data_IF_537740222752
#
_entry.id   IF_537740222752
#
_cell.length_a   1.000
_cell.length_b   1.000
_cell.length_c   1.000
_cell.angle_alpha   90.00
_cell.angle_beta   90.00
_cell.angle_gamma   90.00
#
_symmetry.space_group_name_H-M   'P 1'
#
loop_
_entity.id
_entity.type
_entity.pdbx_description
1 polymer ?
#
# COMPACT_ATOMS: atom_id res chain seq x y z
N UNK A 1 -14.05 25.66 -1.08
CA UNK A 1 -12.84 24.71 -1.74
C UNK A 1 -12.18 24.45 -0.86
N UNK A 2 -11.93 23.42 -0.89
CA UNK A 2 -11.05 22.30 0.01
C UNK A 2 -10.85 21.06 -0.45
N UNK A 3 -10.11 21.30 -1.44
CA UNK A 3 -9.08 20.06 -2.34
C UNK A 3 -7.79 19.78 -1.29
N UNK A 4 -8.11 18.82 -0.35
CA UNK A 4 -6.76 18.70 0.53
C UNK A 4 -6.80 17.27 -0.14
N UNK A 5 -5.56 16.87 -1.01
CA UNK A 5 -5.29 15.45 -1.13
C UNK A 5 -5.49 14.45 -0.05
N UNK A 6 -6.78 13.75 -0.46
CA UNK A 6 -7.14 12.47 0.70
C UNK A 6 -6.05 11.60 0.26
N UNK A 7 -5.26 11.53 1.42
CA UNK A 7 -4.57 10.32 1.40
C UNK A 7 -5.47 9.16 2.22
N UNK A 8 -4.94 7.96 2.00
CA UNK A 8 -5.85 7.15 2.40
C UNK A 8 -4.99 6.27 3.77
N UNK A 9 -5.08 6.42 5.48
CA UNK A 9 -4.28 5.90 6.53
C UNK A 9 -4.56 4.43 6.61
N UNK A 10 -3.90 3.49 6.51
CA UNK A 10 -3.82 2.11 7.14
C UNK A 10 -3.12 2.47 8.13
N UNK A 11 -4.25 2.52 9.26
CA UNK A 11 -3.15 2.28 10.80
C UNK A 11 -3.15 0.91 11.42
N UNK A 12 -1.87 0.58 11.54
CA UNK A 12 -1.28 -0.80 11.77
C UNK A 12 -0.62 -0.85 13.69
N UNK A 13 -1.64 -0.94 13.99
CA UNK A 13 -1.35 -0.75 15.27
C UNK A 13 -2.40 -2.11 15.79
N UNK A 14 -1.60 -2.76 17.08
CA UNK A 14 -2.27 -3.78 18.21
C UNK A 14 -2.80 -5.03 17.26
N UNK A 15 -2.81 -6.33 17.43
CA UNK A 15 -2.85 -7.71 16.95
C UNK A 15 -3.90 -8.06 15.82
N UNK A 16 -2.94 -8.76 15.16
CA UNK A 16 -3.11 -9.22 13.87
C UNK A 16 -4.54 -8.38 13.42
N UNK A 17 -4.02 -7.35 12.81
CA UNK A 17 -4.90 -5.91 11.67
C UNK A 17 -3.99 -5.91 10.69
N UNK A 18 -5.41 -5.95 9.42
CA UNK A 18 -5.43 -5.66 8.35
C UNK A 18 -5.92 -4.77 7.97
N UNK A 19 -5.69 -3.68 7.34
CA UNK A 19 -6.60 -2.55 6.26
C UNK A 19 -6.18 -2.67 5.29
N UNK A 20 -7.78 -2.36 4.52
CA UNK A 20 -7.34 -2.09 3.23
C UNK A 20 -7.71 -0.67 2.85
N UNK A 21 -7.04 -0.17 1.79
CA UNK A 21 -7.33 0.95 1.10
C UNK A 21 -7.93 -0.06 -0.45
N UNK A 22 -9.01 0.14 -0.93
CA UNK A 22 -9.33 -0.38 -2.68
C UNK A 22 -9.98 0.99 -3.51
N UNK A 23 -9.43 0.77 -4.79
CA UNK A 23 -9.58 1.62 -5.40
C UNK A 23 -11.24 1.59 -6.20
N UNK A 24 -11.85 2.66 -6.55
CA UNK A 24 -12.94 2.68 -7.57
C UNK A 24 -12.52 1.49 -8.97
N UNK A 25 -13.40 1.17 -9.77
CA UNK A 25 -13.22 0.35 -11.18
C UNK A 25 -12.36 1.32 -12.13
N UNK A 26 -11.40 0.86 -12.37
CA UNK A 26 -10.20 1.29 -13.75
C UNK A 26 -10.48 0.86 -14.62
N UNK A 27 -10.36 1.28 -15.66
CA UNK A 27 -10.45 0.62 -17.32
C UNK A 27 -8.80 0.82 -17.70
N UNK A 28 -8.42 -0.21 -18.01
CA UNK A 28 -7.05 -0.72 -18.42
C UNK A 28 -7.27 -0.82 -19.86
N UNK A 29 -6.48 0.01 -20.61
CA UNK A 29 -6.04 -0.49 -22.38
C UNK A 29 -5.50 -1.23 -21.91
N UNK A 30 -4.97 -2.06 -23.36
CA UNK A 30 -4.63 -3.31 -24.20
C UNK A 30 -2.47 -3.37 -23.48
N UNK A 31 -2.14 -2.18 -23.37
CA UNK A 31 -0.76 -2.13 -23.72
C UNK A 31 -0.20 -0.45 -22.93
N UNK A 32 0.55 -0.65 -22.39
CA UNK A 32 1.58 0.63 -21.75
C UNK A 32 0.79 2.03 -20.63
N UNK A 33 0.28 1.02 -19.55
CA UNK A 33 -0.46 1.13 -18.58
C UNK A 33 0.69 1.34 -17.02
N UNK A 34 0.41 1.86 -16.32
CA UNK A 34 1.51 1.47 -14.92
C UNK A 34 0.24 2.04 -13.67
N UNK A 35 0.25 1.57 -12.93
CA UNK A 35 -0.26 1.99 -11.66
C UNK A 35 0.61 3.10 -11.29
N UNK A 36 0.44 4.02 -11.12
CA UNK A 36 1.16 5.15 -9.71
C UNK A 36 0.51 5.41 -8.66
N UNK A 37 1.47 5.66 -7.74
CA UNK A 37 0.90 5.70 -5.89
C UNK A 37 2.13 6.44 -5.17
N UNK A 38 1.84 7.14 -4.07
CA UNK A 38 2.40 7.50 -3.31
C UNK A 38 2.46 6.76 -1.93
N UNK A 39 3.60 6.63 -1.40
CA UNK A 39 3.79 6.40 0.15
C UNK A 39 4.15 6.98 1.16
N UNK A 40 3.84 6.63 2.07
CA UNK A 40 4.60 7.26 3.13
C UNK A 40 4.77 6.35 5.01
N UNK A 41 5.45 6.43 5.48
CA UNK A 41 5.70 5.93 6.62
C UNK A 41 5.89 5.97 8.18
N UNK A 42 5.39 6.82 8.78
CA UNK A 42 5.49 7.50 10.06
C UNK A 42 5.17 6.91 10.97
N UNK A 43 5.67 7.17 12.27
CA UNK A 43 5.25 6.66 13.54
C UNK A 43 3.63 7.32 13.75
N UNK A 44 3.49 6.93 14.77
CA UNK A 44 1.45 6.70 14.77
C UNK A 44 1.51 7.89 15.33
N UNK A 45 0.76 9.03 14.84
CA UNK A 45 0.29 10.12 15.16
C UNK A 45 1.38 11.00 15.09
N UNK A 46 2.72 10.42 14.44
CA UNK A 46 4.04 11.56 14.13
C UNK A 46 3.55 11.83 12.88
N UNK A 47 4.81 12.55 12.38
CA UNK A 47 5.56 13.09 11.53
C UNK A 47 7.08 11.96 11.02
N UNK A 48 7.55 11.42 12.45
CA UNK A 48 9.11 10.81 12.20
C UNK A 48 9.18 9.37 11.81
N UNK A 49 10.26 9.27 11.34
CA UNK A 49 10.38 7.65 10.91
C UNK A 49 9.96 6.67 12.30
N UNK A 50 9.79 5.52 11.68
CA UNK A 50 9.38 4.28 12.32
C UNK A 50 11.11 3.71 12.98
N UNK A 51 10.68 3.43 14.14
CA UNK A 51 12.30 2.30 14.79
C UNK A 51 11.82 1.35 13.44
N UNK A 52 13.22 0.92 12.87
CA UNK A 52 13.14 -0.24 11.90
C UNK A 52 13.20 -1.48 12.55
N UNK A 53 14.02 -1.49 14.02
CA UNK A 53 13.92 -3.00 14.89
C UNK A 53 13.23 -3.15 15.86
N UNK A 54 11.71 -2.38 15.90
CA UNK A 54 10.77 -2.29 16.13
C UNK A 54 9.10 -2.95 15.46
N UNK A 55 9.99 -2.86 14.18
CA UNK A 55 8.91 -2.85 12.45
C UNK A 55 9.02 -4.32 11.94
N UNK A 56 9.85 -5.97 12.35
CA UNK A 56 10.23 -6.36 11.30
C UNK A 56 8.58 -7.56 10.61
N UNK A 57 7.95 -7.48 11.18
CA UNK A 57 6.52 -8.40 10.70
C UNK A 57 5.58 -7.69 10.01
N UNK A 58 5.68 -6.47 9.91
CA UNK A 58 4.93 -5.36 8.46
C UNK A 58 4.68 -6.00 7.50
N UNK A 59 3.91 -6.35 7.02
CA UNK A 59 3.79 -5.80 5.17
C UNK A 59 2.51 -5.03 4.50
N UNK A 60 3.32 -4.66 3.78
CA UNK A 60 2.14 -3.97 2.74
C UNK A 60 2.14 -5.00 1.45
N UNK A 61 1.18 -5.27 0.42
CA UNK A 61 0.25 -5.76 -0.66
C UNK A 61 0.14 -4.57 -1.49
N UNK A 62 0.15 -4.90 -2.25
CA UNK A 62 -0.58 -4.23 -3.78
C UNK A 62 -1.12 -4.98 -4.82
N UNK A 63 -2.26 -5.21 -4.81
CA UNK A 63 -3.17 -6.22 -5.32
C UNK A 63 -3.58 -5.71 -6.84
N UNK A 64 -4.83 -6.68 -6.86
CA UNK A 64 -4.90 -6.46 -8.37
C UNK A 64 -6.21 -7.76 -8.41
N UNK A 65 -7.69 -7.52 -8.83
CA UNK A 65 -9.02 -8.20 -8.69
C UNK A 65 -9.42 -7.52 -9.84
N UNK A 66 -10.18 -8.86 -10.46
CA UNK A 66 -11.36 -8.42 -11.19
C UNK A 66 -12.88 -7.82 -10.35
N UNK A 67 -12.90 -8.31 -9.27
CA UNK A 67 -13.71 -7.52 -8.98
C UNK A 67 -13.68 -6.96 -7.48
N UNK A 68 -14.97 -6.29 -7.00
CA UNK A 68 -15.44 -5.19 -6.55
C UNK A 68 -14.96 -5.35 -5.17
N UNK A 69 -14.79 -6.67 -5.06
CA UNK A 69 -14.85 -7.41 -3.66
C UNK A 69 -13.27 -7.94 -2.69
N UNK A 70 -12.23 -7.44 -4.65
CA UNK A 70 -10.93 -7.96 -3.81
C UNK A 70 -10.92 -9.67 -3.93
N UNK A 71 -11.93 -10.43 -4.22
CA UNK A 71 -11.82 -11.66 -4.68
C UNK A 71 -10.76 -11.92 -5.49
N UNK A 72 -9.83 -14.10 -5.67
CA UNK A 72 -8.95 -13.98 -6.10
C UNK A 72 -7.72 -13.14 -6.52
N UNK A 73 -7.38 -12.37 -5.90
CA UNK A 73 -6.46 -11.39 -6.24
C UNK A 73 -5.22 -11.86 -6.36
N UNK A 74 -4.38 -11.15 -7.32
CA UNK A 74 -2.95 -11.32 -7.77
C UNK A 74 -2.15 -10.37 -7.20
N UNK A 75 -1.23 -10.64 -6.46
CA UNK A 75 0.05 -9.71 -6.00
C UNK A 75 1.05 -9.32 -6.82
N UNK A 76 0.81 -7.80 -7.28
CA UNK A 76 1.75 -7.23 -7.95
C UNK A 76 2.57 -6.60 -7.17
N UNK A 77 2.70 -6.42 -6.36
CA UNK A 77 4.44 -5.55 -5.02
C UNK A 77 3.90 -6.34 -3.73
N UNK A 78 4.70 -6.85 -2.91
CA UNK A 78 5.13 -7.06 -1.62
C UNK A 78 6.71 -5.83 -1.14
N UNK A 79 5.71 -5.53 -0.28
CA UNK A 79 7.01 -4.70 0.91
C UNK A 79 6.72 -5.55 1.92
N UNK A 80 8.24 -6.07 2.55
CA UNK A 80 8.12 -6.86 3.79
C UNK A 80 9.45 -6.72 4.38
N UNK A 81 10.04 -7.01 5.40
CA UNK A 81 11.77 -7.44 6.38
C UNK A 81 12.55 -8.70 6.24
N UNK A 82 11.57 -9.26 5.21
CA UNK A 82 12.44 -10.65 5.48
C UNK A 82 12.79 -11.38 4.18
N UNK A 83 13.33 -10.25 3.48
CA UNK A 83 14.63 -10.33 2.09
C UNK A 83 13.58 -10.25 0.77
N UNK A 84 12.44 -9.64 1.00
CA UNK A 84 11.95 -9.01 -0.29
C UNK A 84 12.97 -7.90 -1.18
N UNK A 85 12.89 -7.81 -2.16
CA UNK A 85 12.99 -6.90 -3.00
C UNK A 85 12.69 -5.43 -2.45
N UNK A 86 11.24 -5.29 -2.69
CA UNK A 86 10.81 -4.19 -1.57
C UNK A 86 10.51 -4.04 -0.05
N UNK A 87 12.05 -2.94 0.69
CA UNK A 87 11.59 -3.17 2.01
C UNK A 87 10.98 -2.41 2.57
N UNK A 88 9.76 -2.67 3.72
CA UNK A 88 8.58 -2.34 4.37
C UNK A 88 9.48 -0.91 4.98
N UNK A 89 10.49 -1.28 5.80
CA UNK A 89 11.01 -0.61 6.89
C UNK A 89 11.72 1.09 6.04
N UNK A 90 12.20 0.58 4.62
CA UNK A 90 12.03 1.81 3.36
C UNK A 90 11.52 2.69 3.14
N UNK A 91 9.93 2.43 3.60
CA UNK A 91 8.97 3.19 2.87
C UNK A 91 9.39 4.93 3.54
N UNK A 92 9.74 6.00 3.28
CA UNK A 92 10.35 7.15 3.77
C UNK A 92 9.19 7.44 4.19
N UNK A 93 9.31 8.11 5.29
CA UNK A 93 8.31 8.72 6.45
C UNK A 93 8.01 10.17 5.51
N UNK A 94 8.55 10.87 4.80
CA UNK A 94 8.62 12.18 3.93
C UNK A 94 7.49 11.82 2.81
N UNK A 95 7.55 10.80 2.16
CA UNK A 95 6.90 10.25 1.19
C UNK A 95 7.43 10.12 -0.09
N UNK A 96 7.22 9.02 -0.84
CA UNK A 96 7.84 9.13 -2.15
C UNK A 96 6.82 8.13 -2.77
N UNK A 97 7.13 8.83 -4.48
CA UNK A 97 6.51 8.15 -5.46
C UNK A 97 6.75 6.60 -6.17
N UNK A 98 5.69 5.66 -6.81
CA UNK A 98 6.02 4.85 -6.63
C UNK A 98 5.14 4.48 -8.32
N UNK A 99 6.08 3.62 -9.05
CA UNK A 99 4.74 2.66 -10.33
C UNK A 99 5.42 1.50 -10.24
N UNK A 100 4.25 0.59 -11.10
CA UNK A 100 4.29 -0.71 -11.13
C UNK A 100 3.48 -0.59 -12.48
N UNK A 101 4.58 -1.01 -13.57
CA UNK A 101 4.18 -1.91 -14.89
C UNK A 101 3.19 -2.38 -14.69
N UNK A 102 1.68 -2.40 -15.49
CA UNK A 102 0.55 -3.21 -15.65
C UNK A 102 0.61 -4.24 -16.84
N UNK A 103 1.64 -4.87 -17.08
CA UNK A 103 1.96 -5.78 -18.62
C UNK A 103 1.16 -6.53 -18.13
N UNK A 104 0.26 -7.12 -19.12
CA UNK A 104 -0.78 -8.72 -19.33
C UNK A 104 -1.87 -7.92 -19.02
N UNK A 105 -2.32 -7.08 -17.87
CA UNK A 105 -3.83 -6.49 -17.06
C UNK A 105 -4.42 -5.73 -17.96
N UNK A 106 -5.37 -5.78 -18.63
CA UNK A 106 -6.64 -5.11 -19.03
C UNK A 106 -7.73 -5.56 -18.79
N UNK A 107 -8.49 -4.30 -19.35
CA UNK A 107 -9.88 -4.54 -18.62
C UNK A 107 -10.17 -3.75 -17.46
N UNK A 108 -11.35 -3.68 -17.00
CA UNK A 108 -12.05 -3.52 -15.81
C UNK A 108 -11.20 -3.71 -14.31
N UNK A 109 -10.15 -3.35 -14.05
CA UNK A 109 -9.92 -3.66 -12.56
C UNK A 109 -9.79 -2.92 -11.10
N UNK A 110 -10.03 -3.71 -10.56
CA UNK A 110 -9.63 -3.44 -9.12
C UNK A 110 -8.37 -3.34 -8.38
N UNK A 111 -8.08 -2.19 -7.45
CA UNK A 111 -6.28 -2.23 -6.75
C UNK A 111 -6.64 -1.94 -5.31
N UNK A 112 -6.00 -2.44 -4.70
CA UNK A 112 -6.04 -2.45 -3.14
C UNK A 112 -4.59 -2.63 -2.62
N UNK A 113 -4.22 -1.51 -1.80
CA UNK A 113 -3.51 -1.69 -0.91
C UNK A 113 -4.08 -2.50 0.39
N UNK A 114 -2.74 -3.31 0.73
CA UNK A 114 -3.44 -3.93 2.12
C UNK A 114 -2.15 -3.77 2.84
N UNK A 115 -2.53 -3.15 3.99
CA UNK A 115 -1.53 -3.57 5.10
C UNK A 115 -1.70 -4.28 6.16
N UNK A 116 -0.44 -5.43 6.73
CA UNK A 116 -0.97 -6.29 8.00
C UNK A 116 0.19 -5.96 8.77
N UNK A 117 -0.16 -6.47 9.83
CA UNK A 117 0.74 -6.29 11.44
C UNK A 117 0.79 -7.84 11.69
N UNK A 118 1.81 -8.80 11.92
CA UNK A 118 1.27 -10.26 12.67
C UNK A 118 1.82 -10.46 14.20
N UNK A 119 2.26 -9.41 15.17
CA UNK A 119 2.90 -9.23 16.04
C UNK A 119 2.47 -7.49 16.71
N UNK A 120 2.91 -7.34 18.45
CA UNK A 120 2.58 -6.26 19.12
C UNK A 120 3.67 -5.18 18.47
N UNK A 121 4.62 -5.03 17.59
CA UNK A 121 4.77 -4.26 16.70
C UNK A 121 3.97 -3.76 15.61
N UNK A 122 3.22 -2.16 15.99
CA UNK A 122 2.61 -1.14 15.62
C UNK A 122 1.91 -0.28 16.02
N UNK A 123 3.15 0.78 16.27
CA UNK A 123 2.91 2.09 16.21
C UNK A 123 3.31 3.19 15.29
N UNK A 124 2.62 2.55 14.02
CA UNK A 124 2.90 3.18 12.65
C UNK A 124 1.91 3.39 11.61
N UNK A 125 1.53 4.94 11.19
CA UNK A 125 0.76 5.14 10.03
C UNK A 125 1.42 4.93 8.83
N UNK A 126 0.80 4.07 7.92
CA UNK A 126 1.08 4.14 6.88
C UNK A 126 -0.15 4.72 5.46
N UNK A 127 0.31 5.73 4.56
CA UNK A 127 0.10 6.38 4.22
C UNK A 127 0.03 5.95 2.48
N UNK A 128 -1.12 6.32 2.32
CA UNK A 128 -1.43 5.71 0.59
C UNK A 128 -1.92 6.92 -0.58
N UNK A 129 -1.43 7.85 -1.27
CA UNK A 129 -2.21 8.96 -1.86
C UNK A 129 -1.90 8.70 -3.03
N UNK A 130 -2.39 10.06 -4.37
CA UNK A 130 -2.05 9.89 -5.68
C UNK A 130 -1.98 8.67 -6.43
N UNK A 131 -3.41 7.62 -6.07
CA UNK A 131 -3.37 6.45 -6.95
C UNK A 131 -4.03 7.07 -8.33
N UNK A 132 -3.12 6.79 -9.24
CA UNK A 132 -3.85 6.61 -10.92
C UNK A 132 -3.06 5.52 -11.62
#
# INVERSE_FOLDING_TARGET
>A
SGSGNKSAKIALWGYDRSGWLISPPINIPTQGYELKFDLGLTLRNSVNPIDPTASQDEKLLVLVSDTPIMKDTTILREYNNLGAEYVFNEIPHTGASYSIPLEGISGIKYFAFLGITSTSGGDMDLFVDNVS
#
